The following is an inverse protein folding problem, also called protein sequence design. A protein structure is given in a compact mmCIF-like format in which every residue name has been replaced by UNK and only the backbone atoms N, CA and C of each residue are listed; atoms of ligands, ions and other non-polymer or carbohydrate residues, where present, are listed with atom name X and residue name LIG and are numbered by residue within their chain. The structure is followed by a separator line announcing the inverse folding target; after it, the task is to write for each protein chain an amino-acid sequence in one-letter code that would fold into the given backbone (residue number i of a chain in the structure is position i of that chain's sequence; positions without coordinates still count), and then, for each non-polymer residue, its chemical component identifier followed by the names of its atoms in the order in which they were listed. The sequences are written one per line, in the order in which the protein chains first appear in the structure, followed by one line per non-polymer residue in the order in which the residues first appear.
data_IF_868199926052
#
_entry.id   IF_868199926052
#
_cell.length_a   1.000
_cell.length_b   1.000
_cell.length_c   1.000
_cell.angle_alpha   90.00
_cell.angle_beta   90.00
_cell.angle_gamma   90.00
#
_symmetry.space_group_name_H-M   'P 1'
#
loop_
_entity.id
_entity.type
_entity.pdbx_description
1 polymer ?
#
# COMPACT_ATOMS: atom_id res chain seq x y z
N UNK A 1 -11.08 4.92 5.32
CA UNK A 1 -9.89 5.35 4.42
C UNK A 1 -10.08 4.83 3.22
N UNK A 2 -10.21 5.50 2.26
CA UNK A 2 -10.40 4.54 0.70
C UNK A 2 -9.14 4.37 0.11
N UNK A 3 -7.95 5.27 0.50
CA UNK A 3 -6.61 4.33 -0.08
C UNK A 3 -6.36 3.04 0.38
N UNK A 4 -5.66 2.21 -0.36
CA UNK A 4 -5.36 0.70 0.37
C UNK A 4 -4.00 0.66 -0.63
N UNK A 5 -3.00 0.00 0.34
CA UNK A 5 -1.99 -0.35 -1.04
C UNK A 5 -2.37 -1.43 -1.35
N UNK A 6 -1.66 -2.22 -2.30
CA UNK A 6 -1.96 -2.89 -3.27
C UNK A 6 -1.39 -4.24 -2.33
N UNK A 7 -2.08 -4.88 -1.83
CA UNK A 7 -2.12 -6.24 -0.94
C UNK A 7 -1.04 -6.95 -1.01
N UNK A 8 -0.48 -7.58 -2.74
CA UNK A 8 0.63 -8.28 -3.36
C UNK A 8 1.66 -7.26 -2.86
N UNK A 9 2.53 -6.74 -2.67
CA UNK A 9 3.23 -5.31 -2.60
C UNK A 9 3.10 -5.37 -1.04
N UNK A 10 2.39 -5.36 -0.09
CA UNK A 10 2.51 -5.45 1.61
C UNK A 10 3.08 -6.82 2.10
N UNK A 11 1.96 -8.01 0.92
CA UNK A 11 2.60 -9.18 1.31
C UNK A 11 4.19 -9.62 1.44
N UNK A 12 5.23 -9.22 0.23
CA UNK A 12 6.02 -9.30 -0.10
C UNK A 12 6.96 -7.77 0.26
N UNK A 13 6.65 -7.35 1.28
CA UNK A 13 7.47 -6.46 1.94
C UNK A 13 8.46 -6.70 2.96
N UNK A 14 9.49 -6.44 3.15
CA UNK A 14 10.13 -6.59 4.75
C UNK A 14 9.31 -6.15 5.91
N UNK A 15 8.35 -5.07 5.67
CA UNK A 15 7.48 -4.85 6.55
C UNK A 15 5.91 -5.44 6.93
N UNK A 16 5.65 -6.80 6.05
CA UNK A 16 4.58 -7.20 6.18
C UNK A 16 3.71 -7.29 7.46
N UNK A 17 4.46 -7.31 8.79
CA UNK A 17 4.23 -7.36 10.15
C UNK A 17 3.94 -6.08 10.27
N UNK A 18 4.75 -5.06 10.06
CA UNK A 18 4.60 -3.68 10.83
C UNK A 18 2.91 -3.01 10.38
N UNK A 19 2.59 -2.19 11.37
CA UNK A 19 1.53 -0.94 11.13
C UNK A 19 1.92 -0.12 10.57
N UNK A 20 1.46 0.03 9.07
CA UNK A 20 1.75 0.78 8.13
C UNK A 20 0.45 2.22 8.08
N UNK A 21 -0.21 2.07 9.10
CA UNK A 21 -1.64 2.65 9.41
C UNK A 21 -1.21 4.51 9.12
N UNK A 22 0.18 4.19 9.58
CA UNK A 22 0.36 5.79 9.77
C UNK A 22 0.74 6.44 8.55
N UNK A 23 1.01 5.83 7.55
CA UNK A 23 1.98 6.12 6.10
C UNK A 23 0.62 7.18 5.20
N UNK A 24 1.01 8.15 4.92
CA UNK A 24 0.16 8.94 4.02
C UNK A 24 -0.14 8.42 2.55
N UNK A 25 -0.97 7.40 2.56
CA UNK A 25 -1.62 6.69 1.38
C UNK A 25 -2.61 7.24 0.27
N UNK A 26 -2.83 8.40 0.88
CA UNK A 26 -3.18 9.65 0.13
C UNK A 26 -2.79 10.17 -0.84
N UNK A 27 -1.69 10.37 -0.10
CA UNK A 27 -0.11 10.45 -1.49
C UNK A 27 0.10 10.35 -2.43
N UNK A 28 0.40 8.69 -2.57
CA UNK A 28 0.62 7.73 -2.88
C UNK A 28 0.44 7.45 -4.39
N UNK A 29 0.93 7.09 -5.06
CA UNK A 29 0.25 6.97 -6.99
C UNK A 29 -0.67 5.57 -6.91
N UNK A 30 -1.77 6.45 -7.43
CA UNK A 30 -2.69 5.17 -7.65
C UNK A 30 -2.53 4.41 -8.81
N UNK A 31 -2.37 3.05 -8.47
CA UNK A 31 -2.21 1.94 -9.71
C UNK A 31 -3.96 1.73 -10.22
N UNK A 32 -5.11 1.44 -9.18
CA UNK A 32 -6.17 0.70 -9.61
C UNK A 32 -7.02 0.87 -8.32
N UNK A 33 -8.26 1.66 -9.61
CA UNK A 33 -9.85 1.81 -9.05
C UNK A 33 -10.63 0.50 -8.91
N UNK A 34 -11.18 0.29 -7.16
CA UNK A 34 -11.30 -0.63 -6.92
C UNK A 34 -13.09 -0.23 -6.81
N UNK A 35 -14.01 0.23 -7.42
CA UNK A 35 -15.07 0.63 -6.92
C UNK A 35 -15.02 2.33 -5.94
N UNK A 36 -15.15 2.11 -4.50
CA UNK A 36 -14.73 3.23 -3.77
C UNK A 36 -13.38 3.20 -3.58
N UNK A 37 -12.92 2.01 -3.48
CA UNK A 37 -11.40 2.13 -2.75
C UNK A 37 -10.18 1.95 -4.08
N UNK A 38 -9.44 3.24 -3.82
CA UNK A 38 -8.35 3.20 -4.55
C UNK A 38 -6.87 2.41 -3.76
N UNK A 39 -6.87 1.53 -5.27
CA UNK A 39 -5.87 0.51 -4.73
C UNK A 39 -4.03 1.51 -5.42
N UNK A 40 -3.05 1.78 -4.05
CA UNK A 40 -2.31 2.76 -4.18
C UNK A 40 -0.80 1.99 -4.32
N UNK A 41 0.64 2.36 -4.92
CA UNK A 41 1.48 1.85 -4.72
C UNK A 41 2.38 2.58 -3.15
N UNK A 42 2.68 1.67 -2.11
CA UNK A 42 3.26 1.90 -1.58
C UNK A 42 4.82 2.46 -1.49
N UNK A 43 5.21 3.59 -1.45
CA UNK A 43 6.35 4.11 -2.23
C UNK A 43 7.23 3.93 -1.01
N UNK A 44 6.68 3.11 0.23
CA UNK A 44 7.74 3.00 1.69
C UNK A 44 7.87 0.86 1.43
N UNK A 45 7.52 0.40 -0.08
CA UNK A 45 7.94 -0.52 -0.18
C UNK A 45 8.90 -0.97 0.09
N UNK A 46 9.44 -2.15 0.37
CA UNK A 46 10.73 -2.97 0.58
C UNK A 46 10.54 -4.28 -0.21
N UNK A 47 10.34 -4.87 -1.36
CA UNK A 47 10.69 -5.82 -1.11
C UNK A 47 11.87 -7.00 -0.27
N UNK A 48 11.22 -7.99 0.15
CA UNK A 48 11.75 -9.02 1.16
C UNK A 48 12.78 -9.87 -0.26
N UNK A 49 13.97 -9.57 0.03
CA UNK A 49 14.70 -10.83 -0.38
C UNK A 49 14.59 -12.60 -0.18
#
# INVERSE_FOLDING_TARGET
MTHQPKGGMCATCCHALRNCSTLPFDRMPVLQRDGQRLIVRCTQFQRRK
#
